data_IF_728005828320
#
_entry.id   IF_728005828320
#
_cell.length_a   1.000
_cell.length_b   1.000
_cell.length_c   1.000
_cell.angle_alpha   90.00
_cell.angle_beta   90.00
_cell.angle_gamma   90.00
#
_symmetry.space_group_name_H-M   'P 1'
#
loop_
_entity.id
_entity.type
_entity.pdbx_description
1 polymer ?
#
# COMPACT_ATOMS: atom_id res chain seq x y z
N UNK A 1 -11.59 -38.85 11.98
CA UNK A 1 -10.36 -38.26 12.58
C UNK A 1 -11.25 -36.41 11.83
N UNK A 2 -11.05 -35.78 12.62
CA UNK A 2 -11.68 -34.28 11.98
C UNK A 2 -11.35 -33.00 12.99
N UNK A 3 -10.78 -31.85 12.57
CA UNK A 3 -10.75 -31.55 11.32
C UNK A 3 -9.47 -30.36 11.33
N UNK A 4 -8.97 -30.24 9.51
CA UNK A 4 -8.28 -29.44 9.44
C UNK A 4 -8.71 -28.79 8.43
N UNK A 5 -9.92 -27.92 8.24
CA UNK A 5 -10.30 -27.08 7.19
C UNK A 5 -9.53 -25.84 7.65
N UNK A 6 -8.37 -25.63 6.96
CA UNK A 6 -7.62 -24.08 7.01
C UNK A 6 -8.59 -23.40 6.52
N UNK A 7 -9.54 -22.64 6.66
CA UNK A 7 -10.28 -21.61 6.21
C UNK A 7 -9.56 -20.85 5.20
N UNK A 8 -10.50 -20.90 4.11
CA UNK A 8 -10.09 -19.96 2.77
C UNK A 8 -9.16 -18.88 3.59
N UNK A 9 -8.27 -18.65 3.65
CA UNK A 9 -7.49 -16.92 3.68
C UNK A 9 -7.92 -16.50 2.27
N UNK A 10 -8.73 -15.51 2.53
CA UNK A 10 -9.60 -14.58 1.24
C UNK A 10 -8.49 -13.97 0.45
N UNK A 11 -7.93 -14.55 -0.45
CA UNK A 11 -6.97 -14.60 -1.48
C UNK A 11 -6.99 -13.55 -2.41
N UNK A 12 -6.17 -12.48 -2.27
CA UNK A 12 -6.13 -11.01 -2.39
C UNK A 12 -5.80 -11.06 -3.94
N UNK A 13 -5.89 -11.43 -4.92
CA UNK A 13 -6.45 -11.47 -6.45
C UNK A 13 -5.88 -9.96 -6.57
N UNK A 14 -5.98 -9.09 -6.55
CA UNK A 14 -5.67 -7.89 -6.88
C UNK A 14 -4.42 -7.64 -6.36
N UNK A 15 -4.08 -8.23 -5.12
CA UNK A 15 -2.65 -7.93 -4.67
C UNK A 15 -1.20 -8.46 -5.42
N UNK A 16 -2.26 -10.09 -5.50
CA UNK A 16 -1.62 -11.00 -6.09
C UNK A 16 -0.34 -11.14 -7.20
N UNK A 17 -2.02 -10.42 -8.33
CA UNK A 17 -1.41 -9.69 -9.75
C UNK A 17 -0.40 -8.48 -9.63
N UNK A 18 -0.37 -7.45 -8.74
CA UNK A 18 0.15 -6.75 -8.79
C UNK A 18 1.90 -7.18 -8.34
N UNK A 19 1.92 -8.02 -7.35
CA UNK A 19 3.21 -8.46 -7.06
C UNK A 19 3.67 -9.08 -8.35
N UNK A 20 2.84 -10.04 -9.35
CA UNK A 20 3.28 -10.92 -10.23
C UNK A 20 4.01 -9.39 -11.54
N UNK A 21 3.23 -8.56 -11.65
CA UNK A 21 3.17 -7.33 -12.08
C UNK A 21 5.09 -6.81 -11.79
N UNK A 22 4.82 -6.18 -10.74
CA UNK A 22 6.68 -5.99 -10.54
C UNK A 22 7.64 -7.21 -10.77
N UNK A 23 6.95 -8.04 -9.90
CA UNK A 23 8.15 -9.63 -10.63
C UNK A 23 8.51 -9.47 -11.65
N UNK A 24 7.89 -9.58 -12.96
CA UNK A 24 7.95 -10.22 -14.03
C UNK A 24 8.10 -8.29 -14.83
N UNK A 25 7.36 -7.80 -14.87
CA UNK A 25 7.59 -6.66 -15.76
C UNK A 25 8.01 -5.43 -15.12
N UNK A 26 8.46 -5.06 -13.96
CA UNK A 26 9.51 -3.87 -13.08
C UNK A 26 10.31 -4.78 -12.84
N UNK A 27 10.66 -6.47 -12.85
CA UNK A 27 12.00 -6.78 -12.63
C UNK A 27 12.05 -7.03 -10.96
N UNK A 28 11.33 -6.16 -10.04
CA UNK A 28 11.46 -5.92 -8.51
C UNK A 28 12.08 -6.97 -8.07
N UNK A 29 13.62 -6.41 -6.85
CA UNK A 29 14.10 -7.32 -5.99
C UNK A 29 13.07 -8.50 -4.97
N UNK A 30 13.34 -9.35 -5.17
CA UNK A 30 12.91 -10.31 -4.13
C UNK A 30 12.40 -9.13 -2.32
N UNK A 31 13.42 -8.43 -2.21
CA UNK A 31 13.08 -8.04 -0.93
C UNK A 31 12.02 -6.71 -1.05
N UNK A 32 12.28 -6.44 -2.48
CA UNK A 32 10.87 -5.02 -3.00
C UNK A 32 10.08 -6.28 -2.72
N UNK A 33 9.44 -6.72 -3.61
CA UNK A 33 8.07 -7.79 -3.50
C UNK A 33 7.61 -8.22 -1.63
N UNK A 34 8.90 -8.66 -1.48
CA UNK A 34 8.37 -9.01 0.02
C UNK A 34 8.10 -7.66 0.98
N UNK A 35 8.96 -6.84 1.16
CA UNK A 35 8.22 -5.68 1.38
C UNK A 35 6.94 -5.06 1.23
N UNK A 36 6.50 -4.97 -0.51
CA UNK A 36 5.68 -4.74 -0.89
C UNK A 36 4.50 -5.48 -0.31
N UNK A 37 4.45 -7.35 -0.14
CA UNK A 37 3.00 -7.74 -0.22
C UNK A 37 3.16 -7.86 1.92
N UNK A 38 4.44 -7.64 2.54
CA UNK A 38 3.56 -6.77 3.36
C UNK A 38 3.12 -5.84 4.29
N UNK A 39 3.38 -4.55 3.24
CA UNK A 39 3.09 -3.76 3.34
C UNK A 39 1.22 -3.73 3.05
N UNK A 40 0.92 -4.24 1.76
CA UNK A 40 -0.42 -4.79 1.72
C UNK A 40 -1.17 -5.56 2.35
N UNK A 41 -0.57 -6.57 2.69
CA UNK A 41 -1.33 -7.36 3.62
C UNK A 41 -1.45 -6.72 5.39
N UNK A 42 -0.30 -5.54 5.28
CA UNK A 42 -0.78 -5.11 6.82
C UNK A 42 -1.76 -3.75 6.75
N UNK A 43 -1.92 -2.94 5.87
CA UNK A 43 -2.81 -2.40 5.24
C UNK A 43 -4.27 -3.10 5.20
N UNK A 44 -4.54 -4.15 4.24
CA UNK A 44 -5.53 -5.14 4.44
C UNK A 44 -6.26 -5.24 5.79
N UNK A 45 -5.35 -5.44 6.86
CA UNK A 45 -5.60 -6.08 8.06
C UNK A 45 -6.11 -4.69 8.81
N UNK A 46 -5.56 -3.73 8.91
CA UNK A 46 -5.60 -2.33 9.29
C UNK A 46 -7.47 -1.60 8.87
N UNK A 47 -7.26 -1.76 7.77
CA UNK A 47 -8.54 -1.61 7.17
C UNK A 47 -9.92 -2.96 7.36
N UNK A 48 -9.85 -3.46 7.98
CA UNK A 48 -10.35 -4.59 8.41
C UNK A 48 -11.26 -5.60 7.24
N UNK A 49 -9.94 -5.73 6.23
CA UNK A 49 -10.16 -6.10 5.30
C UNK A 49 -11.69 -5.66 3.79
N UNK A 50 -11.43 -4.10 4.19
CA UNK A 50 -11.99 -3.57 3.17
C UNK A 50 -11.69 -3.28 1.69
N UNK A 51 -12.42 -3.89 0.98
CA UNK A 51 -12.29 -4.20 -0.71
C UNK A 51 -11.49 -2.94 -0.69
N UNK A 52 -10.60 -2.79 -1.99
CA UNK A 52 -9.68 -2.46 -2.06
C UNK A 52 -10.34 -0.89 -3.20
N UNK A 53 -11.70 -1.24 -3.77
CA UNK A 53 -12.12 -0.74 -4.49
C UNK A 53 -13.46 0.23 -3.44
N UNK A 54 -13.04 -0.15 -2.49
CA UNK A 54 -14.35 0.77 -1.25
C UNK A 54 -13.21 1.66 -0.58
N UNK A 55 -12.11 1.60 -1.12
CA UNK A 55 -11.05 2.23 0.40
C UNK A 55 -10.83 3.64 -0.29
N UNK A 56 -11.06 4.64 0.54
CA UNK A 56 -11.12 6.02 0.30
C UNK A 56 -9.90 6.46 1.06
N UNK A 57 -9.50 7.94 0.69
CA UNK A 57 -7.95 8.78 1.08
C UNK A 57 -7.77 8.59 2.33
N UNK A 58 -9.27 8.84 2.97
CA UNK A 58 -9.13 9.10 4.80
C UNK A 58 -9.26 7.70 5.29
N UNK A 59 -9.16 6.37 4.84
CA UNK A 59 -8.99 5.14 5.67
C UNK A 59 -7.40 5.12 5.20
N UNK A 60 -6.54 5.69 4.24
CA UNK A 60 -5.01 5.50 4.28
C UNK A 60 -4.64 6.69 5.34
N UNK A 61 -4.97 8.18 5.22
CA UNK A 61 -4.62 9.20 6.31
C UNK A 61 -4.53 8.45 7.66
N UNK A 62 -5.63 7.85 7.35
CA UNK A 62 -6.10 7.32 9.51
C UNK A 62 -4.48 6.11 9.57
N UNK A 63 -4.58 5.51 8.49
CA UNK A 63 -3.54 4.18 8.98
C UNK A 63 -2.20 4.43 8.75
N UNK A 64 -1.76 6.10 7.90
CA UNK A 64 -0.27 6.07 8.38
C UNK A 64 -0.48 7.29 9.59
N UNK A 65 -1.63 7.66 10.06
CA UNK A 65 -1.34 8.48 11.40
C UNK A 65 -1.25 7.70 12.47
N UNK A 66 -1.61 6.59 12.46
CA UNK A 66 -2.10 5.76 13.35
C UNK A 66 -0.59 4.62 13.75
N UNK A 67 0.18 4.87 12.23
CA UNK A 67 1.45 3.92 12.48
C UNK A 67 2.68 5.27 12.78
N UNK A 68 2.57 6.28 12.29
CA UNK A 68 3.08 7.71 13.20
C UNK A 68 2.66 8.03 14.49
N UNK A 69 1.58 7.07 15.08
CA UNK A 69 1.44 7.82 16.34
C UNK A 69 1.71 6.53 17.38
N UNK A 70 2.25 5.19 16.59
CA UNK A 70 2.79 4.33 17.27
C UNK A 70 4.81 4.45 17.29
N UNK A 71 4.98 5.45 16.47
CA UNK A 71 6.17 5.69 16.92
C UNK A 71 7.23 4.88 15.62
N UNK A 72 6.33 4.11 14.13
CA UNK A 72 7.13 3.45 13.71
C UNK A 72 8.12 3.92 12.52
N UNK A 73 9.05 3.17 13.03
CA UNK A 73 10.48 3.42 11.81
C UNK A 73 9.63 4.74 10.62
N UNK A 74 10.36 5.61 10.03
CA UNK A 74 10.22 6.58 8.80
C UNK A 74 9.93 5.77 7.91
N UNK A 75 11.41 4.71 7.88
CA UNK A 75 11.59 4.08 6.62
C UNK A 75 10.18 3.51 6.31
N UNK A 76 9.74 2.75 7.98
CA UNK A 76 8.95 1.92 7.48
C UNK A 76 7.52 2.41 6.62
N UNK A 77 6.64 3.29 7.46
CA UNK A 77 5.82 4.51 6.97
C UNK A 77 5.86 4.52 5.51
N UNK A 78 7.28 4.99 5.42
CA UNK A 78 7.44 5.31 3.81
C UNK A 78 7.43 3.93 2.90
N UNK A 79 7.78 3.04 3.21
CA UNK A 79 7.58 1.64 2.72
C UNK A 79 6.03 1.56 2.59
N UNK A 80 5.46 1.41 3.62
CA UNK A 80 3.90 1.27 3.60
C UNK A 80 3.55 2.42 2.43
N UNK A 81 3.47 3.72 2.39
CA UNK A 81 3.51 4.52 1.48
C UNK A 81 3.22 4.05 0.30
N UNK A 82 4.50 3.82 -0.19
CA UNK A 82 5.31 3.24 -1.74
C UNK A 82 4.35 2.56 -2.01
N UNK A 83 4.33 1.06 -1.33
CA UNK A 83 3.56 0.50 -2.22
C UNK A 83 2.00 0.77 -2.25
N UNK A 84 1.53 1.39 -1.36
CA UNK A 84 0.13 1.68 -1.64
C UNK A 84 0.30 2.86 -2.98
N UNK A 85 0.95 3.39 -3.27
CA UNK A 85 0.78 4.13 -3.98
C UNK A 85 1.02 3.60 -5.78
N UNK A 86 2.01 2.87 -5.40
CA UNK A 86 2.56 1.91 -6.61
C UNK A 86 1.20 0.80 -6.63
N UNK A 87 0.69 0.66 -6.02
CA UNK A 87 0.01 -0.28 -6.10
C UNK A 87 -1.47 0.33 -6.40
N UNK A 88 -2.02 1.22 -6.47
CA UNK A 88 -3.35 2.10 -6.87
C UNK A 88 -3.08 2.41 -8.11
N UNK A 89 -1.31 3.26 -8.72
CA UNK A 89 -1.24 3.38 -10.23
C UNK A 89 -1.63 1.97 -10.61
N UNK A 90 -0.75 0.72 -10.46
CA UNK A 90 -1.61 -0.52 -10.92
C UNK A 90 -3.02 -0.81 -11.10
N UNK A 91 -3.47 -0.74 -10.19
CA UNK A 91 -5.19 -0.82 -10.29
C UNK A 91 -5.93 0.08 -11.34
N UNK A 92 -5.86 1.75 -11.04
CA UNK A 92 -5.68 2.57 -12.49
C UNK A 92 -5.36 2.14 -13.40
N UNK A 93 -3.96 1.56 -13.67
CA UNK A 93 -3.84 1.24 -14.84
C UNK A 93 -4.17 -0.11 -15.69
N UNK A 94 -4.70 -0.76 -14.90
CA UNK A 94 -5.04 -2.42 -15.43
C UNK A 94 -6.30 -2.76 -15.00
N UNK A 95 -7.14 -2.39 -13.95
CA UNK A 95 -8.25 -3.15 -13.16
C UNK A 95 -9.20 -1.56 -13.72
N UNK A 96 -8.86 -0.59 -14.12
CA UNK A 96 -9.65 0.25 -14.82
C UNK A 96 -9.96 1.08 -13.28
N UNK A 97 -9.82 1.17 -12.54
CA UNK A 97 -10.22 1.86 -11.43
C UNK A 97 -10.00 3.53 -11.63
N UNK A 98 -11.62 3.88 -11.85
CA UNK A 98 -11.59 5.36 -12.08
C UNK A 98 -10.93 6.31 -11.12
N UNK A 99 -11.24 6.05 -10.19
CA UNK A 99 -10.37 6.75 -8.51
C UNK A 99 -9.28 6.41 -8.04
N UNK A 100 -7.96 7.09 -8.38
CA UNK A 100 -7.06 6.53 -7.66
C UNK A 100 -6.89 7.41 -6.02
N UNK A 101 -7.44 6.48 -4.80
CA UNK A 101 -7.46 7.31 -3.22
C UNK A 101 -5.77 7.46 -2.70
N UNK A 102 -5.32 7.20 -3.31
CA UNK A 102 -3.65 6.77 -2.87
C UNK A 102 -2.89 8.20 -3.39
N UNK A 103 -3.49 8.75 -4.28
CA UNK A 103 -3.20 10.06 -5.05
C UNK A 103 -3.28 11.48 -4.11
N UNK A 104 -4.16 11.47 -3.26
CA UNK A 104 -4.42 12.19 -2.10
C UNK A 104 -4.00 12.06 -1.02
N UNK A 105 -3.23 10.95 -0.55
CA UNK A 105 -2.70 10.55 0.58
C UNK A 105 -1.80 11.30 0.64
N UNK A 106 -0.94 12.09 1.75
CA UNK A 106 0.11 12.62 1.70
C UNK A 106 0.61 11.98 3.11
N UNK A 107 1.83 11.81 3.49
CA UNK A 107 2.67 11.28 4.42
C UNK A 107 2.89 12.15 5.73
N UNK A 108 1.99 11.88 6.62
CA UNK A 108 2.23 12.61 7.85
C UNK A 108 3.63 13.05 8.75
N UNK A 109 3.51 14.45 8.02
CA UNK A 109 4.76 15.30 8.60
C UNK A 109 4.76 15.46 10.26
N UNK A 110 5.78 14.52 10.77
CA UNK A 110 5.88 14.84 12.15
C UNK A 110 6.12 16.22 12.41
N UNK A 111 5.25 17.10 12.72
CA UNK A 111 5.10 18.53 13.31
C UNK A 111 5.14 19.50 12.42
N UNK A 112 4.29 20.60 12.62
CA UNK A 112 4.20 22.11 12.28
C UNK A 112 3.74 22.06 11.04
N UNK A 113 2.35 22.16 10.32
CA UNK A 113 1.66 22.83 9.27
C UNK A 113 1.67 21.80 8.21
N UNK A 114 0.13 22.28 7.53
CA UNK A 114 0.26 21.99 6.07
C UNK A 114 0.54 22.34 5.09
N UNK A 115 0.60 22.22 3.33
CA UNK A 115 0.26 21.16 2.89
C UNK A 115 1.51 20.98 1.96
N UNK A 116 2.32 19.80 2.01
CA UNK A 116 3.05 20.24 0.79
C UNK A 116 2.90 18.64 -0.52
N UNK A 117 2.16 19.27 -1.63
CA UNK A 117 1.65 18.54 -2.70
C UNK A 117 3.16 17.76 -2.72
N UNK A 118 3.28 16.37 -2.68
CA UNK A 118 3.59 15.04 -3.32
C UNK A 118 4.35 15.20 -4.56
N UNK A 119 5.14 15.77 -5.14
CA UNK A 119 4.62 15.57 -6.74
C UNK A 119 5.16 14.52 -7.12
N UNK A 120 4.96 13.78 -8.22
CA UNK A 120 5.05 12.99 -9.12
C UNK A 120 6.85 12.74 -9.28
N UNK A 121 7.91 13.42 -8.92
CA UNK A 121 9.26 13.22 -8.93
C UNK A 121 10.12 12.65 -7.66
N UNK A 122 9.40 12.38 -6.49
CA UNK A 122 10.10 12.09 -5.22
C UNK A 122 9.97 10.81 -5.06
N UNK A 123 9.11 9.64 -6.37
CA UNK A 123 9.08 8.46 -6.01
C UNK A 123 10.47 7.49 -7.15
N UNK A 124 11.23 8.43 -8.11
CA UNK A 124 12.17 7.72 -8.56
C UNK A 124 13.51 8.00 -7.78
N UNK A 125 13.48 8.69 -6.45
CA UNK A 125 14.61 8.85 -5.74
C UNK A 125 14.50 7.47 -4.56
N UNK A 126 13.72 6.99 -4.22
CA UNK A 126 13.47 6.16 -3.38
C UNK A 126 13.91 4.38 -3.70
N UNK A 127 14.02 4.09 -4.92
CA UNK A 127 14.68 2.94 -5.27
C UNK A 127 15.68 3.59 -6.58
N UNK A 128 16.80 3.86 -6.38
CA UNK A 128 18.17 4.16 -6.42
C UNK A 128 18.57 3.59 -4.93
#
# INVERSE_FOLDING_TARGET
MTPSARAPTKRDLLAEEFLRFLAIERNASPRTLKAYASALSKIRTQLQLKPWLKCRADDFRDYLFHLSKEKAARSYIRVQFSALRTFYKFLRARKKLGHDPSAEVQLPRLQKQLPVVLTRQQIEELLS
#
